data_IF_565727025500
#
_entry.id   IF_565727025500
#
_cell.length_a   1.000
_cell.length_b   1.000
_cell.length_c   1.000
_cell.angle_alpha   90.00
_cell.angle_beta   90.00
_cell.angle_gamma   90.00
#
_symmetry.space_group_name_H-M   'P 1'
#
loop_
_entity.id
_entity.type
_entity.pdbx_description
1 polymer ?
#
# COMPACT_ATOMS: atom_id res chain seq x y z
N UNK A 1 3.27 18.46 -20.04
CA UNK A 1 3.63 19.67 -18.92
C UNK A 1 3.55 18.56 -18.02
N UNK A 2 3.70 19.17 -16.43
CA UNK A 2 3.79 18.38 -14.92
C UNK A 2 3.32 19.83 -13.56
N UNK A 3 2.31 19.08 -13.02
CA UNK A 3 2.03 20.27 -12.30
C UNK A 3 2.93 19.65 -10.62
N UNK A 4 3.82 21.36 -10.14
CA UNK A 4 4.00 20.38 -8.79
C UNK A 4 3.04 21.40 -7.24
N UNK A 5 2.72 19.97 -6.64
CA UNK A 5 2.02 20.72 -5.58
C UNK A 5 2.74 20.99 -4.31
N UNK A 6 2.87 22.14 -4.13
CA UNK A 6 3.68 22.55 -2.87
C UNK A 6 3.52 22.37 -1.11
N UNK A 7 3.39 22.02 -0.87
CA UNK A 7 2.37 21.21 0.43
C UNK A 7 3.59 21.31 1.70
N UNK A 8 3.17 21.70 2.99
CA UNK A 8 3.87 21.53 4.35
C UNK A 8 3.66 20.20 5.12
N UNK A 9 3.15 18.58 4.66
CA UNK A 9 3.28 18.17 5.01
C UNK A 9 4.27 17.33 5.61
N UNK A 10 5.53 17.42 5.53
CA UNK A 10 6.35 17.32 5.87
C UNK A 10 6.60 18.00 7.42
N UNK A 11 6.65 19.16 7.24
CA UNK A 11 6.67 19.91 8.61
C UNK A 11 5.73 19.78 9.39
N UNK A 12 4.46 19.46 9.26
CA UNK A 12 3.33 19.21 9.95
C UNK A 12 3.78 17.35 10.73
N UNK A 13 3.82 16.71 9.67
CA UNK A 13 4.11 15.20 10.59
C UNK A 13 6.08 15.16 11.44
N UNK A 14 6.57 16.38 11.18
CA UNK A 14 7.68 15.92 11.90
C UNK A 14 8.26 16.85 12.43
N UNK A 15 7.53 18.26 12.86
CA UNK A 15 7.98 19.39 13.45
C UNK A 15 6.29 20.20 14.37
N UNK A 16 5.41 19.51 14.09
CA UNK A 16 4.02 20.13 14.66
C UNK A 16 3.57 18.93 15.23
N UNK A 17 3.40 17.70 14.74
CA UNK A 17 2.62 16.65 15.13
C UNK A 17 3.75 15.61 16.24
N UNK A 18 5.09 15.37 15.85
CA UNK A 18 5.79 14.48 16.43
C UNK A 18 5.21 13.32 16.29
N UNK A 19 4.61 12.35 14.98
CA UNK A 19 3.97 11.42 14.85
C UNK A 19 4.62 10.29 14.77
N UNK A 20 4.19 9.63 15.92
CA UNK A 20 4.39 8.15 16.17
C UNK A 20 4.90 7.12 14.90
N UNK A 21 3.22 7.47 14.11
CA UNK A 21 3.50 6.81 12.61
C UNK A 21 3.59 7.97 11.08
N UNK A 22 4.83 8.24 11.09
CA UNK A 22 5.00 9.36 10.02
C UNK A 22 4.18 8.82 8.85
N UNK A 23 4.85 7.48 8.57
CA UNK A 23 4.12 7.04 7.24
C UNK A 23 2.63 7.02 6.98
N UNK A 24 2.06 6.43 7.98
CA UNK A 24 0.91 6.40 7.79
C UNK A 24 0.07 7.93 7.27
N UNK A 25 0.47 8.83 8.51
CA UNK A 25 0.19 10.42 8.15
C UNK A 25 0.15 11.08 7.25
N UNK A 26 1.77 10.82 6.82
CA UNK A 26 2.43 11.37 5.25
C UNK A 26 1.93 10.70 4.19
N UNK A 27 1.20 8.88 4.07
CA UNK A 27 0.02 8.83 3.27
C UNK A 27 -1.03 9.41 3.38
N UNK A 28 -1.83 9.76 3.99
CA UNK A 28 -2.97 10.00 4.07
C UNK A 28 -3.22 11.71 3.49
N UNK A 29 -2.53 12.22 4.21
CA UNK A 29 -2.08 13.42 3.33
C UNK A 29 -1.76 13.59 2.00
N UNK A 30 -0.88 13.20 1.91
CA UNK A 30 -0.61 13.14 0.35
C UNK A 30 -1.70 12.77 -0.54
N UNK A 31 -1.96 12.08 -0.55
CA UNK A 31 -3.77 11.62 -1.06
C UNK A 31 -4.47 12.40 -0.87
N UNK A 32 -4.78 12.94 0.13
CA UNK A 32 -5.82 14.10 0.48
C UNK A 32 -5.40 15.30 -0.58
N UNK A 33 -4.16 15.74 -0.85
CA UNK A 33 -3.58 16.71 -1.45
C UNK A 33 -3.91 16.29 -3.38
N UNK A 34 -3.66 15.21 -3.42
CA UNK A 34 -3.59 14.91 -4.81
C UNK A 34 -4.99 14.85 -5.36
N UNK A 35 -5.78 14.30 -4.07
CA UNK A 35 -7.40 14.30 -4.66
C UNK A 35 -8.11 15.45 -5.04
N UNK A 36 -7.66 16.40 -3.91
CA UNK A 36 -7.96 17.71 -4.20
C UNK A 36 -7.95 18.56 -6.06
N UNK A 37 -6.41 18.33 -5.64
CA UNK A 37 -6.25 19.09 -7.24
C UNK A 37 -6.28 18.24 -8.19
N UNK A 38 -7.16 17.27 -8.22
CA UNK A 38 -7.39 16.26 -9.38
C UNK A 38 -8.82 16.86 -9.18
N UNK A 39 -9.76 17.04 -8.08
CA UNK A 39 -11.16 17.65 -8.26
C UNK A 39 -10.96 19.20 -9.16
N UNK A 40 -10.20 19.70 -8.47
CA UNK A 40 -10.02 21.05 -8.45
C UNK A 40 -9.93 21.49 -10.41
N UNK A 41 -9.53 20.18 -11.03
CA UNK A 41 -9.45 20.17 -12.69
C UNK A 41 -10.60 19.15 -13.26
N UNK A 42 -11.48 18.94 -12.59
CA UNK A 42 -12.16 17.86 -13.51
C UNK A 42 -11.11 16.42 -13.63
N UNK A 43 -10.35 16.11 -13.11
CA UNK A 43 -9.56 14.88 -13.51
C UNK A 43 -10.79 13.38 -12.10
N UNK A 44 -10.86 12.98 -12.83
CA UNK A 44 -11.85 11.33 -12.54
C UNK A 44 -11.00 10.36 -12.26
N UNK A 45 -9.82 9.97 -12.83
CA UNK A 45 -8.91 9.16 -12.84
C UNK A 45 -7.14 9.56 -12.51
N UNK A 46 -6.73 8.78 -11.65
CA UNK A 46 -5.37 8.75 -11.32
C UNK A 46 -4.47 7.40 -11.55
N UNK A 47 -3.49 7.42 -12.29
CA UNK A 47 -2.26 6.20 -12.47
C UNK A 47 -1.42 6.39 -11.30
N UNK A 48 -1.19 5.57 -10.21
CA UNK A 48 -0.35 5.14 -9.35
C UNK A 48 0.90 4.38 -9.53
N UNK A 49 2.10 4.67 -9.12
CA UNK A 49 3.37 3.92 -9.94
C UNK A 49 3.11 2.81 -9.18
N UNK A 50 2.33 2.33 -8.14
CA UNK A 50 2.56 0.71 -7.49
C UNK A 50 3.05 -0.45 -8.51
N UNK A 51 3.65 -1.12 -8.52
CA UNK A 51 4.51 -2.44 -8.58
C UNK A 51 3.97 -3.90 -8.37
N UNK A 52 4.83 -4.40 -8.77
CA UNK A 52 4.18 -6.10 -8.55
C UNK A 52 4.88 -6.47 -6.74
N UNK A 53 6.15 -5.98 -6.97
CA UNK A 53 6.64 -5.97 -5.42
C UNK A 53 5.97 -4.98 -4.38
N UNK A 54 5.51 -3.76 -4.62
CA UNK A 54 4.91 -3.39 -3.54
C UNK A 54 3.71 -4.27 -3.01
N UNK A 55 3.40 -4.85 -4.30
CA UNK A 55 1.79 -5.74 -3.64
C UNK A 55 2.12 -6.89 -2.56
N UNK A 56 3.02 -7.83 -3.26
CA UNK A 56 3.79 -8.25 -2.27
C UNK A 56 4.49 -8.14 -0.76
N UNK A 57 5.16 -6.86 -0.76
CA UNK A 57 5.13 -6.39 0.49
C UNK A 57 3.79 -5.74 0.93
N UNK A 58 3.26 -5.00 0.48
CA UNK A 58 1.90 -4.61 1.55
C UNK A 58 1.10 -5.94 2.03
N UNK A 59 0.50 -6.93 0.80
CA UNK A 59 0.33 -8.71 1.53
C UNK A 59 1.22 -8.52 3.10
N UNK A 60 2.10 -8.92 2.61
CA UNK A 60 2.80 -9.70 4.09
C UNK A 60 2.78 -8.25 5.04
N UNK A 61 2.52 -7.44 4.76
CA UNK A 61 3.13 -6.03 5.55
C UNK A 61 0.88 -6.32 6.65
N UNK A 62 -0.07 -6.20 5.73
CA UNK A 62 -0.70 -6.89 6.07
C UNK A 62 -0.93 -8.11 6.87
N UNK A 63 -0.58 -8.71 6.43
CA UNK A 63 -0.87 -10.24 7.18
C UNK A 63 0.06 -10.38 8.48
N UNK A 64 1.23 -9.86 8.51
CA UNK A 64 2.12 -9.68 9.95
C UNK A 64 1.94 -8.83 10.71
N UNK A 65 1.57 -7.84 10.31
CA UNK A 65 0.91 -6.82 10.85
C UNK A 65 -0.37 -6.40 11.89
N UNK A 66 -1.17 -6.63 10.98
CA UNK A 66 -2.67 -6.41 10.88
C UNK A 66 -3.56 -7.72 10.99
N UNK A 67 -2.35 -9.46 10.91
CA UNK A 67 -3.14 -10.18 10.84
C UNK A 67 -4.66 -10.26 9.59
N UNK A 68 -4.46 -9.64 8.54
CA UNK A 68 -5.20 -9.63 7.81
C UNK A 68 -4.61 -10.22 6.33
N UNK A 69 -5.84 -11.00 5.69
CA UNK A 69 -5.15 -11.60 3.96
C UNK A 69 -5.97 -10.30 3.25
N UNK A 70 -5.14 -9.39 3.12
CA UNK A 70 -5.49 -7.96 2.75
C UNK A 70 -3.98 -7.49 1.65
N UNK A 71 -4.78 -6.64 0.23
CA UNK A 71 -3.91 -5.85 -0.25
C UNK A 71 -4.51 -4.78 -1.04
N UNK A 72 -3.65 -3.12 -1.76
CA UNK A 72 -4.38 -2.53 -2.62
C UNK A 72 -5.01 -3.32 -3.51
N UNK A 73 -6.22 -2.94 -4.11
CA UNK A 73 -6.90 -3.34 -5.51
C UNK A 73 -5.92 -2.80 -6.75
N UNK A 74 -5.73 -3.88 -7.92
CA UNK A 74 -5.56 -2.99 -9.21
C UNK A 74 -6.05 -1.86 -9.86
N UNK A 75 -7.49 -1.60 -9.14
CA UNK A 75 -8.44 -0.46 -9.80
C UNK A 75 -9.01 -0.14 -8.07
N UNK A 76 -9.78 0.96 -8.17
CA UNK A 76 -10.27 1.25 -6.94
C UNK A 76 -11.37 2.72 -7.30
N UNK A 77 -12.11 2.28 -7.17
CA UNK A 77 -13.35 3.19 -7.02
C UNK A 77 -13.06 4.04 -5.73
N UNK A 78 -13.26 5.49 -5.50
CA UNK A 78 -13.40 6.60 -4.06
C UNK A 78 -14.80 7.28 -4.01
N UNK A 79 -15.72 6.76 -3.69
CA UNK A 79 -17.21 7.19 -3.78
C UNK A 79 -17.21 8.51 -3.19
N UNK A 80 -16.02 8.76 -2.43
CA UNK A 80 -15.96 10.75 -1.16
C UNK A 80 -15.62 11.54 -2.42
N UNK A 81 -15.27 10.92 -3.43
CA UNK A 81 -14.21 11.58 -4.25
C UNK A 81 -14.57 11.56 -6.06
N UNK A 82 -15.28 10.44 -6.46
CA UNK A 82 -15.55 10.45 -7.40
C UNK A 82 -14.39 10.04 -8.43
N UNK A 83 -12.79 9.71 -7.64
CA UNK A 83 -11.58 9.43 -8.37
C UNK A 83 -11.39 7.48 -8.36
N UNK A 84 -10.88 7.29 -9.56
CA UNK A 84 -11.07 6.51 -10.32
C UNK A 84 -9.45 5.79 -9.88
N UNK A 85 -8.95 4.89 -9.32
CA UNK A 85 -7.37 4.83 -9.14
C UNK A 85 -6.91 3.76 -9.93
N UNK A 86 -5.98 3.81 -10.43
CA UNK A 86 -5.69 2.24 -11.05
C UNK A 86 -4.19 2.32 -10.97
N UNK A 87 -3.32 1.02 -11.07
CA UNK A 87 -2.28 0.33 -10.95
C UNK A 87 -1.54 -0.35 -12.32
N UNK A 88 -0.93 1.01 -13.23
CA UNK A 88 -0.92 -0.23 -14.67
C UNK A 88 0.28 -0.65 -14.46
N UNK A 89 1.54 -0.34 -13.32
CA UNK A 89 2.63 -1.23 -13.63
C UNK A 89 2.69 -2.64 -12.33
N UNK A 90 1.05 -2.86 -11.94
CA UNK A 90 1.22 -3.76 -10.83
C UNK A 90 1.96 -5.35 -11.10
N UNK A 91 1.72 -5.10 -12.44
CA UNK A 91 2.59 -6.90 -13.37
C UNK A 91 3.88 -6.29 -13.68
N UNK A 92 4.32 -5.45 -13.39
CA UNK A 92 6.35 -5.15 -13.94
C UNK A 92 6.72 -5.05 -12.33
N UNK A 93 7.81 -6.23 -12.36
CA UNK A 93 8.81 -5.94 -11.08
C UNK A 93 9.36 -4.86 -11.09
N UNK A 94 9.79 -4.72 -9.68
CA UNK A 94 10.73 -3.54 -9.47
C UNK A 94 12.25 -3.10 -9.98
N UNK A 95 12.68 -4.79 -10.59
CA UNK A 95 13.91 -4.49 -11.01
C UNK A 95 13.29 -4.23 -12.61
N UNK A 96 12.81 -4.45 -13.08
CA UNK A 96 11.53 -4.21 -14.29
C UNK A 96 11.98 -2.81 -14.86
N UNK A 97 11.39 -2.28 -13.89
CA UNK A 97 11.17 -0.51 -13.66
C UNK A 97 12.22 0.19 -13.51
N UNK A 98 13.01 -0.17 -12.16
CA UNK A 98 14.53 0.55 -12.09
C UNK A 98 15.44 0.09 -13.84
N UNK A 99 15.81 -1.07 -14.57
CA UNK A 99 16.52 -0.93 -15.37
C UNK A 99 15.85 -0.44 -16.62
N UNK A 100 14.06 -0.05 -16.76
CA UNK A 100 13.60 0.72 -17.77
C UNK A 100 14.02 2.34 -17.99
N UNK A 101 13.95 2.47 -16.02
CA UNK A 101 14.25 3.98 -15.92
C UNK A 101 15.31 4.82 -16.19
N UNK A 102 16.57 3.42 -16.00
CA UNK A 102 17.81 3.77 -16.42
C UNK A 102 18.39 3.87 -17.90
N UNK A 103 17.76 2.68 -18.84
CA UNK A 103 17.92 2.97 -20.10
C UNK A 103 17.28 4.23 -21.01
N UNK A 104 16.03 4.45 -20.66
CA UNK A 104 15.71 5.80 -21.09
C UNK A 104 15.58 6.93 -20.07
N UNK A 105 16.98 7.08 -19.39
CA UNK A 105 17.49 8.31 -18.49
C UNK A 105 16.25 9.11 -18.11
N UNK A 106 15.40 8.75 -17.54
CA UNK A 106 14.45 8.93 -16.91
C UNK A 106 14.85 9.84 -15.35
N UNK A 107 14.40 10.72 -15.28
CA UNK A 107 14.80 11.67 -14.16
C UNK A 107 14.54 11.08 -13.05
N UNK A 108 15.13 10.57 -12.26
CA UNK A 108 14.66 9.26 -10.65
C UNK A 108 15.27 10.28 -9.89
N UNK A 109 14.21 11.56 -8.55
CA UNK A 109 15.08 11.88 -7.48
C UNK A 109 14.94 11.05 -6.50
N UNK A 110 16.02 11.46 -5.62
CA UNK A 110 15.87 10.24 -4.38
C UNK A 110 14.95 10.94 -3.55
N UNK A 111 14.83 9.81 -2.54
CA UNK A 111 14.02 10.15 -1.19
C UNK A 111 14.73 11.23 -0.40
N UNK A 112 14.56 12.52 0.11
CA UNK A 112 14.81 13.72 1.22
C UNK A 112 14.20 12.78 2.53
N UNK A 113 13.34 12.08 2.90
CA UNK A 113 12.38 11.72 4.07
C UNK A 113 13.07 11.30 5.28
N UNK A 114 13.18 11.86 6.19
CA UNK A 114 14.23 11.21 7.88
C UNK A 114 14.41 10.05 7.92
N UNK A 115 12.97 8.90 7.72
CA UNK A 115 12.62 7.87 7.50
C UNK A 115 12.85 6.68 7.14
N UNK A 116 13.24 7.33 5.66
CA UNK A 116 13.63 6.21 4.39
C UNK A 116 14.62 5.56 5.18
N UNK A 117 14.58 3.97 4.35
CA UNK A 117 15.33 2.89 4.55
C UNK A 117 14.57 2.27 6.04
N UNK A 118 14.36 3.06 7.42
CA UNK A 118 13.87 2.40 8.51
C UNK A 118 12.33 2.13 8.73
N UNK A 119 11.55 2.25 7.77
CA UNK A 119 9.87 1.93 7.86
C UNK A 119 9.77 0.55 7.68
N UNK A 120 8.42 0.06 8.28
CA UNK A 120 8.05 -1.25 8.63
C UNK A 120 8.09 -2.09 6.89
N UNK A 121 7.98 -1.07 6.14
CA UNK A 121 8.27 -1.84 4.46
C UNK A 121 9.55 -2.16 4.21
N UNK A 122 10.49 -1.63 4.80
CA UNK A 122 11.90 -1.64 4.32
C UNK A 122 12.09 -3.20 5.45
N UNK A 123 11.90 -3.63 6.76
CA UNK A 123 11.68 -4.33 7.01
C UNK A 123 11.41 -5.87 6.63
N UNK A 124 9.89 -5.60 5.63
CA UNK A 124 9.32 -6.56 4.98
C UNK A 124 10.17 -6.97 4.07
N UNK A 125 10.44 -5.62 3.05
CA UNK A 125 11.19 -5.67 1.64
C UNK A 125 12.43 -7.02 2.18
N UNK A 126 13.34 -6.64 3.27
CA UNK A 126 14.63 -7.56 3.12
C UNK A 126 13.99 -9.35 4.39
N UNK A 127 12.89 -9.39 4.56
CA UNK A 127 12.49 -10.57 5.06
C UNK A 127 12.22 -11.34 3.74
N UNK A 128 11.09 -10.71 2.99
CA UNK A 128 10.91 -11.13 1.31
C UNK A 128 11.66 -11.37 0.55
N UNK A 129 13.26 -10.72 0.86
CA UNK A 129 14.65 -10.68 -0.21
C UNK A 129 15.39 -12.53 0.89
N UNK A 130 15.00 -12.26 2.07
CA UNK A 130 15.74 -13.58 2.36
C UNK A 130 14.72 -15.07 2.06
N UNK A 131 13.51 -14.90 2.30
CA UNK A 131 12.52 -15.34 1.87
C UNK A 131 12.39 -16.43 0.65
N UNK A 132 12.90 -15.38 -0.24
CA UNK A 132 13.10 -15.35 -1.60
C UNK A 132 13.92 -16.85 -2.03
N UNK A 133 15.34 -15.89 -1.16
CA UNK A 133 16.40 -16.83 -1.52
C UNK A 133 16.35 -18.73 -0.71
N UNK A 134 15.39 -18.74 0.39
CA UNK A 134 15.15 -19.64 0.57
C UNK A 134 14.54 -20.33 -0.16
N UNK A 135 13.48 -19.69 -0.24
CA UNK A 135 12.08 -20.42 -1.43
C UNK A 135 11.89 -19.80 -2.76
N UNK A 136 13.04 -19.93 -3.28
CA UNK A 136 12.84 -19.35 -5.49
C UNK A 136 10.92 -19.94 -5.87
N UNK A 137 10.94 -18.20 -6.13
CA UNK A 137 9.36 -18.51 -6.29
C UNK A 137 8.28 -17.85 -5.15
N UNK A 138 8.76 -17.45 -4.65
CA UNK A 138 7.68 -16.88 -3.20
C UNK A 138 6.92 -15.99 -3.60
N UNK A 139 7.67 -15.07 -4.20
CA UNK A 139 6.80 -13.67 -5.10
C UNK A 139 5.68 -13.97 -5.70
N UNK A 140 6.01 -14.77 -6.29
CA UNK A 140 4.99 -15.10 -7.73
C UNK A 140 3.62 -16.26 -6.96
N UNK A 141 4.26 -16.72 -6.16
CA UNK A 141 3.16 -17.85 -5.41
C UNK A 141 2.56 -16.90 -4.47
N UNK A 142 2.87 -15.87 -3.83
CA UNK A 142 2.23 -14.96 -3.16
C UNK A 142 1.43 -14.30 -3.92
N UNK A 143 1.85 -13.32 -4.72
CA UNK A 143 1.02 -12.81 -5.80
C UNK A 143 -0.25 -13.80 -6.25
N UNK A 144 -0.32 -15.12 -7.13
CA UNK A 144 -0.97 -15.77 -7.63
C UNK A 144 -1.98 -15.96 -6.49
N UNK A 145 -1.75 -16.74 -5.30
CA UNK A 145 -2.36 -16.92 -3.98
C UNK A 145 -3.30 -15.31 -4.25
N UNK A 146 -2.79 -14.23 -4.05
CA UNK A 146 -3.40 -12.86 -4.08
C UNK A 146 -4.79 -12.85 -4.88
N UNK A 147 -4.42 -13.31 -6.44
CA UNK A 147 -5.41 -13.73 -7.50
C UNK A 147 -6.47 -14.35 -7.45
N UNK A 148 -6.60 -15.32 -6.32
CA UNK A 148 -7.34 -16.46 -6.29
C UNK A 148 -8.61 -16.07 -5.21
N UNK A 149 -9.71 -16.99 -5.57
CA UNK A 149 -10.39 -16.98 -4.39
C UNK A 149 -10.08 -16.67 -3.15
N UNK A 150 -10.75 -16.61 -2.06
CA UNK A 150 -10.20 -17.00 -0.53
C UNK A 150 -10.34 -18.47 -0.73
N UNK A 151 -10.00 -19.17 -0.08
CA UNK A 151 -9.87 -20.27 0.75
C UNK A 151 -11.12 -20.71 1.02
N UNK A 152 -11.83 -22.00 0.74
CA UNK A 152 -13.06 -22.96 0.67
C UNK A 152 -13.18 -23.09 2.18
N UNK A 153 -14.45 -22.80 2.34
CA UNK A 153 -14.34 -23.20 4.46
C UNK A 153 -13.71 -22.38 4.97
N UNK A 154 -13.25 -21.37 4.71
CA UNK A 154 -12.88 -20.08 5.86
C UNK A 154 -13.16 -19.21 5.28
N UNK A 155 -14.29 -18.98 5.08
CA UNK A 155 -15.10 -17.58 4.97
C UNK A 155 -14.71 -16.69 6.36
N UNK A 156 -15.38 -15.62 6.20
CA UNK A 156 -15.45 -14.39 7.72
C UNK A 156 -16.36 -15.83 8.63
N UNK A 157 -16.06 -16.11 9.59
CA UNK A 157 -16.54 -16.24 10.81
C UNK A 157 -17.48 -15.07 10.78
N UNK A 158 -18.74 -15.35 10.98
CA UNK A 158 -20.10 -14.70 11.75
C UNK A 158 -19.29 -14.83 13.09
N UNK A 159 -19.08 -13.59 13.61
CA UNK A 159 -18.96 -13.65 15.51
C UNK A 159 -20.06 -13.88 15.62
N UNK A 160 -20.95 -15.22 15.49
CA UNK A 160 -22.08 -15.43 16.45
C UNK A 160 -21.60 -15.21 17.90
N UNK A 161 -21.80 -13.70 18.23
CA UNK A 161 -21.69 -12.86 19.37
C UNK A 161 -22.39 -14.30 20.48
N UNK A 162 -21.53 -15.33 21.04
CA UNK A 162 -21.89 -16.11 22.15
C UNK A 162 -22.87 -15.50 22.94
N UNK A 163 -24.07 -16.12 22.83
CA UNK A 163 -24.92 -15.69 24.19
C UNK A 163 -24.19 -15.53 25.22
N UNK A 164 -24.05 -14.27 25.95
CA UNK A 164 -23.99 -14.44 27.30
C UNK A 164 -24.40 -15.70 28.24
N UNK A 165 -24.17 -16.29 28.89
CA UNK A 165 -24.47 -17.02 29.91
C UNK A 165 -26.00 -16.35 30.28
N UNK A 166 -27.03 -16.52 30.54
CA UNK A 166 -28.53 -15.91 31.29
C UNK A 166 -27.64 -16.77 32.44
N UNK A 167 -27.76 -14.95 33.42
CA UNK A 167 -27.88 -15.11 34.60
C UNK A 167 -28.97 -15.72 35.06
N UNK A 168 -28.50 -17.24 36.10
CA UNK A 168 -29.61 -17.71 36.54
C UNK A 168 -29.98 -16.53 37.76
N UNK A 169 -30.90 -16.57 37.55
CA UNK A 169 -32.22 -15.79 38.30
C UNK A 169 -32.26 -16.71 39.25
N UNK A 170 -31.75 -16.53 41.02
CA UNK A 170 -32.47 -17.67 41.76
C UNK A 170 -33.24 -16.51 42.64
#
# INVERSE_FOLDING_TARGET
PYTILRTQIRWVIFNSREEKNPCSLCSKMRRGALHEALQERGITKIALGHHYDDAVETFFMSLIFEGRLSCFQPVTYLDRTGITQIRPLLYCGESLIRHTAQRLELPVVHSTCPVDGSTKRQEIKELIYELQGRYPGLKARTFGAMQRLPLPEWGPVEHRRRPLPEELEE
#
